data_IF_874832473516
#
_entry.id   IF_874832473516
#
_cell.length_a   1.000
_cell.length_b   1.000
_cell.length_c   1.000
_cell.angle_alpha   90.00
_cell.angle_beta   90.00
_cell.angle_gamma   90.00
#
_symmetry.space_group_name_H-M   'P 1'
#
loop_
_entity.id
_entity.type
_entity.pdbx_description
1 polymer ?
#
# COMPACT_ATOMS: atom_id res chain seq x y z
N UNK A 1 -9.91 10.55 13.18
CA UNK A 1 -9.22 9.78 13.59
C UNK A 1 -7.44 9.83 13.11
N UNK A 2 -7.21 9.69 14.00
CA UNK A 2 -5.72 9.80 13.26
C UNK A 2 -4.73 8.57 14.14
N UNK A 3 -4.09 7.97 13.60
CA UNK A 3 -3.29 6.63 13.66
C UNK A 3 -2.19 6.85 14.26
N UNK A 4 -1.34 6.61 15.11
CA UNK A 4 0.15 6.68 15.55
C UNK A 4 0.93 5.28 15.72
N UNK A 5 1.87 4.97 15.10
CA UNK A 5 2.77 3.79 15.79
C UNK A 5 2.92 4.25 17.43
N UNK A 6 4.05 4.99 17.02
CA UNK A 6 4.58 5.99 18.42
C UNK A 6 6.19 5.47 18.48
N UNK A 7 7.11 6.09 18.87
CA UNK A 7 8.66 5.62 18.90
C UNK A 7 9.01 4.65 20.31
N UNK A 8 8.30 4.11 21.09
CA UNK A 8 8.49 2.87 21.73
C UNK A 8 8.31 1.79 20.87
N UNK A 9 7.88 1.88 19.95
CA UNK A 9 7.44 0.53 18.67
C UNK A 9 8.08 0.15 17.72
N UNK A 10 9.30 1.13 17.03
CA UNK A 10 9.90 1.34 16.46
C UNK A 10 11.18 0.41 16.31
N UNK A 11 11.62 0.10 17.56
CA UNK A 11 12.49 -1.18 18.20
C UNK A 11 12.37 -2.14 17.93
N UNK A 12 10.80 -2.56 18.68
CA UNK A 12 10.05 -3.77 18.94
C UNK A 12 9.67 -4.15 16.64
N UNK A 13 9.60 -3.25 16.46
CA UNK A 13 9.08 -3.44 14.58
C UNK A 13 10.57 -4.23 14.04
N UNK A 14 11.72 -2.99 14.26
CA UNK A 14 12.73 -3.69 13.71
C UNK A 14 13.17 -4.97 14.22
N UNK A 15 13.10 -5.57 15.28
CA UNK A 15 13.15 -6.65 15.95
C UNK A 15 12.85 -7.81 15.38
N UNK A 16 11.50 -7.51 15.26
CA UNK A 16 10.50 -8.52 14.53
C UNK A 16 10.94 -9.00 13.05
N UNK A 17 11.20 -7.81 12.83
CA UNK A 17 11.75 -7.95 11.11
C UNK A 17 13.13 -8.62 11.11
N UNK A 18 14.04 -8.61 11.90
CA UNK A 18 15.44 -9.23 11.82
C UNK A 18 15.32 -10.57 11.69
N UNK A 19 14.48 -11.20 11.52
CA UNK A 19 14.49 -12.72 11.57
C UNK A 19 14.38 -13.23 9.84
N UNK A 20 15.53 -13.67 9.36
CA UNK A 20 15.75 -14.42 8.29
C UNK A 20 14.11 -14.12 7.31
N UNK A 21 14.09 -13.79 5.94
CA UNK A 21 12.41 -14.20 5.69
C UNK A 21 13.04 -13.83 4.19
N UNK A 22 11.63 -14.21 2.89
CA UNK A 22 12.38 -14.23 1.82
C UNK A 22 11.07 -12.42 1.71
N UNK A 23 10.09 -12.54 2.24
CA UNK A 23 9.12 -11.69 2.26
C UNK A 23 9.00 -11.16 3.46
N UNK A 24 9.19 -9.83 3.58
CA UNK A 24 8.70 -8.61 4.81
C UNK A 24 8.02 -7.84 4.48
N UNK A 25 6.57 -8.27 5.16
CA UNK A 25 4.81 -7.41 4.73
C UNK A 25 4.54 -6.96 6.36
N UNK A 26 4.30 -5.39 6.28
CA UNK A 26 3.98 -4.86 7.54
C UNK A 26 2.33 -4.39 6.73
N UNK A 27 1.45 -4.84 8.02
CA UNK A 27 0.00 -4.72 7.48
C UNK A 27 -0.45 -3.60 8.77
N UNK A 28 -1.00 -2.21 8.47
CA UNK A 28 -1.76 -1.38 9.08
C UNK A 28 -3.15 -0.90 8.80
N UNK A 29 -4.07 -0.35 9.40
CA UNK A 29 -4.92 0.33 8.93
C UNK A 29 -4.83 1.55 8.15
N UNK A 30 -4.38 2.66 8.48
CA UNK A 30 -4.38 3.67 8.49
C UNK A 30 -3.22 3.59 7.15
N UNK A 31 -3.00 4.76 6.36
CA UNK A 31 -2.49 5.14 4.99
C UNK A 31 -0.96 5.68 5.40
N UNK A 32 0.19 5.46 5.20
CA UNK A 32 1.42 6.34 5.52
C UNK A 32 1.99 7.41 4.33
N UNK A 33 0.98 7.11 3.87
CA UNK A 33 1.37 8.16 2.00
C UNK A 33 -0.16 8.98 1.93
N UNK A 34 -0.44 10.24 1.28
CA UNK A 34 -1.59 10.49 0.99
C UNK A 34 -1.60 10.03 -0.36
N UNK A 35 -3.34 9.31 0.25
CA UNK A 35 -4.04 9.24 -1.08
C UNK A 35 -4.80 9.94 -2.37
N UNK A 36 -4.01 10.19 -3.54
CA UNK A 36 -4.60 11.46 -4.14
C UNK A 36 -6.51 11.34 -4.50
N UNK A 37 -6.32 12.16 -4.68
CA UNK A 37 -8.30 12.48 -5.25
C UNK A 37 -9.03 12.35 -3.72
N UNK A 38 -8.31 11.84 -2.05
CA UNK A 38 -9.28 11.79 -1.00
C UNK A 38 -9.19 13.16 -0.47
N UNK A 39 -9.52 14.38 -0.49
CA UNK A 39 -9.12 15.81 -0.07
C UNK A 39 -7.35 15.58 1.01
N UNK A 40 -7.78 16.42 1.67
CA UNK A 40 -6.65 16.65 2.40
C UNK A 40 -5.99 15.77 3.23
N UNK A 41 -4.95 15.55 4.00
CA UNK A 41 -4.22 14.85 4.41
C UNK A 41 -4.29 14.38 5.98
N UNK A 42 -5.45 14.87 6.34
CA UNK A 42 -6.16 14.63 7.77
C UNK A 42 -6.06 13.11 8.36
N UNK A 43 -5.75 12.24 7.44
CA UNK A 43 -5.77 10.65 8.10
C UNK A 43 -4.20 9.73 7.97
N UNK A 44 -3.66 10.49 7.68
CA UNK A 44 -2.45 9.92 7.46
C UNK A 44 -1.59 9.53 8.87
N UNK A 45 -1.07 8.57 9.23
CA UNK A 45 0.10 8.05 10.74
C UNK A 45 0.32 9.47 11.10
N UNK A 46 0.28 10.02 12.02
CA UNK A 46 0.93 10.75 12.83
C UNK A 46 2.43 11.42 12.22
N UNK A 47 3.04 9.94 12.83
CA UNK A 47 4.58 9.50 12.63
C UNK A 47 4.71 8.82 11.46
N UNK A 48 4.16 8.82 10.03
CA UNK A 48 4.34 8.61 9.15
C UNK A 48 5.67 8.56 8.73
N UNK A 49 6.43 9.45 8.23
CA UNK A 49 7.60 9.71 8.32
C UNK A 49 8.75 8.90 8.99
N UNK A 50 8.81 8.92 10.18
CA UNK A 50 9.45 8.59 10.77
C UNK A 50 9.20 6.70 11.22
N UNK A 51 8.01 6.27 10.70
CA UNK A 51 7.55 4.81 10.48
C UNK A 51 7.94 4.19 9.28
N UNK A 52 8.11 5.21 8.10
CA UNK A 52 8.40 4.79 6.69
C UNK A 52 9.98 4.17 6.81
N UNK A 53 10.51 5.24 7.63
CA UNK A 53 12.28 5.17 7.41
C UNK A 53 12.34 3.78 8.40
N UNK A 54 11.74 3.68 10.06
CA UNK A 54 11.62 2.25 10.36
C UNK A 54 11.34 1.38 9.41
N UNK A 55 10.77 1.15 8.87
CA UNK A 55 10.09 -0.07 7.78
C UNK A 55 11.63 -0.40 6.70
N UNK A 56 11.52 1.01 6.41
CA UNK A 56 12.98 0.75 5.40
C UNK A 56 14.24 0.05 5.99
N UNK A 57 14.82 0.81 7.41
CA UNK A 57 15.86 0.05 7.74
C UNK A 57 15.58 -1.17 8.47
N UNK A 58 14.44 -1.85 8.74
CA UNK A 58 13.93 -3.48 9.03
C UNK A 58 13.60 -4.08 8.32
N UNK A 59 14.18 -3.63 6.68
CA UNK A 59 14.14 -4.56 5.23
C UNK A 59 13.15 -4.95 5.00
N UNK A 60 11.95 -3.67 5.58
CA UNK A 60 10.25 -4.41 4.95
C UNK A 60 10.29 -4.27 3.44
N UNK A 61 9.60 -5.07 3.28
CA UNK A 61 9.74 -5.15 1.45
C UNK A 61 7.92 -4.58 1.21
N UNK A 62 7.14 -4.73 1.61
CA UNK A 62 5.87 -4.13 1.33
C UNK A 62 5.18 -4.02 2.39
N UNK A 63 4.27 -2.98 2.16
CA UNK A 63 3.18 -2.15 3.44
C UNK A 63 1.88 -2.03 2.92
N UNK A 64 1.05 -2.93 3.38
CA UNK A 64 -0.28 -3.35 3.58
C UNK A 64 -1.65 -1.88 3.86
N UNK A 65 -1.63 -1.22 3.39
CA UNK A 65 -2.91 -0.32 3.71
C UNK A 65 -4.26 -0.08 3.67
N UNK A 66 -5.18 0.53 4.14
CA UNK A 66 -6.48 0.70 4.01
C UNK A 66 -7.44 2.11 4.32
N UNK A 67 -8.29 2.14 5.09
CA UNK A 67 -9.12 3.42 5.67
C UNK A 67 -9.70 4.10 4.59
N UNK A 68 -9.01 4.96 3.65
CA UNK A 68 -9.70 5.95 2.68
C UNK A 68 -10.20 5.08 1.78
N UNK A 69 -10.79 3.74 1.30
CA UNK A 69 -11.45 3.03 0.70
C UNK A 69 -10.78 3.12 -1.23
N UNK A 70 -10.09 3.98 -1.24
CA UNK A 70 -9.35 4.50 -2.70
C UNK A 70 -8.02 3.28 -2.74
N UNK A 71 -8.07 2.53 -4.05
CA UNK A 71 -6.82 1.54 -4.34
C UNK A 71 -5.81 2.39 -4.70
N UNK A 72 -4.29 2.45 -3.99
CA UNK A 72 -3.41 3.25 -4.54
C UNK A 72 -1.74 1.95 -4.63
N UNK A 73 -1.03 2.90 -5.38
CA UNK A 73 0.00 1.66 -5.00
C UNK A 73 1.27 2.86 -5.05
N UNK A 74 2.03 2.78 -4.18
CA UNK A 74 3.85 3.77 -4.36
C UNK A 74 4.78 3.04 -4.18
N UNK A 75 5.98 3.45 -4.73
CA UNK A 75 7.11 2.82 -4.37
C UNK A 75 7.73 4.08 -3.91
N UNK A 76 8.50 3.70 -2.63
CA UNK A 76 9.78 4.42 -2.19
C UNK A 76 10.66 3.63 -2.11
N UNK A 77 12.01 4.06 -2.92
CA UNK A 77 13.10 2.84 -3.12
C UNK A 77 12.64 1.69 -2.91
N UNK A 78 13.44 0.73 -1.88
CA UNK A 78 12.89 -0.52 -1.73
C UNK A 78 11.57 -0.93 -0.96
N UNK A 79 10.90 0.33 -0.75
CA UNK A 79 9.57 -0.33 0.13
C UNK A 79 8.28 -0.09 -1.26
N UNK A 80 7.23 -0.92 -0.87
CA UNK A 80 6.33 -0.77 -2.06
C UNK A 80 5.32 -0.96 -0.74
N UNK A 81 4.37 0.22 -1.51
CA UNK A 81 3.35 0.85 -0.43
C UNK A 81 1.85 0.30 -0.86
N UNK A 82 0.98 -0.50 -0.45
CA UNK A 82 -0.43 -0.87 -1.29
C UNK A 82 -1.55 -0.04 -0.47
N UNK A 83 -2.31 0.34 -1.00
CA UNK A 83 -3.56 0.75 -0.12
C UNK A 83 -4.35 -0.22 -0.72
N UNK A 84 -5.49 -0.87 -0.18
CA UNK A 84 -6.70 -1.25 -0.22
C UNK A 84 -7.77 -0.85 -0.53
N UNK A 85 -8.59 -1.06 -1.47
CA UNK A 85 -10.23 -0.28 -2.11
C UNK A 85 -11.08 -0.98 -0.86
N UNK A 86 -12.26 -1.00 -0.92
CA UNK A 86 -13.19 -1.66 -0.25
C UNK A 86 -13.83 -2.57 -1.55
N UNK A 87 -14.69 -3.73 -0.19
CA UNK A 87 -15.80 -4.38 -0.89
C UNK A 87 -16.85 -4.48 -1.10
N UNK A 88 -17.18 -4.21 0.17
CA UNK A 88 -18.47 -3.70 0.65
C UNK A 88 -19.43 -2.72 1.44
N UNK A 89 -18.19 -1.62 1.41
CA UNK A 89 -18.78 -0.45 1.71
C UNK A 89 -19.46 0.32 0.53
N UNK A 90 -20.25 0.67 1.18
CA UNK A 90 -21.25 2.50 0.27
C UNK A 90 -20.41 3.67 0.43
N UNK A 91 -19.42 3.52 1.02
CA UNK A 91 -18.46 4.83 1.04
C UNK A 91 -17.17 4.99 -0.13
N UNK A 92 -18.00 4.87 -1.08
CA UNK A 92 -16.99 4.86 -2.19
C UNK A 92 -16.24 6.15 -2.27
N UNK A 93 -15.24 6.64 -2.56
CA UNK A 93 -14.98 7.96 -2.99
C UNK A 93 -14.31 7.89 -4.42
N UNK A 94 -14.67 9.00 -5.03
CA UNK A 94 -14.40 9.26 -5.91
C UNK A 94 -15.05 8.17 -7.10
N UNK A 95 -14.54 8.30 -7.88
CA UNK A 95 -14.89 6.80 -8.91
C UNK A 95 -14.74 5.75 -8.70
N UNK A 96 -13.94 4.98 -7.72
CA UNK A 96 -13.68 4.16 -7.36
C UNK A 96 -14.76 2.85 -7.13
N UNK A 97 -14.53 2.13 -8.12
CA UNK A 97 -15.27 1.07 -7.42
C UNK A 97 -15.20 -0.39 -6.92
N UNK A 98 -16.42 -1.00 -5.76
CA UNK A 98 -15.96 -1.75 -4.92
C UNK A 98 -14.74 -2.95 -5.69
N UNK A 99 -13.88 -3.30 -4.65
CA UNK A 99 -12.49 -3.80 -5.32
C UNK A 99 -11.75 -4.69 -3.95
N UNK A 100 -10.83 -5.67 -4.44
CA UNK A 100 -9.66 -6.39 -3.41
C UNK A 100 -8.77 -6.53 -4.27
N UNK A 101 -7.47 -6.62 -3.32
CA UNK A 101 -6.08 -6.96 -4.45
C UNK A 101 -5.91 -8.81 -3.91
N UNK A 102 -5.38 -9.55 -5.00
CA UNK A 102 -4.72 -10.44 -4.64
C UNK A 102 -3.06 -9.54 -4.48
N UNK A 103 -1.97 -10.34 -3.70
CA UNK A 103 -1.09 -10.80 -4.34
C UNK A 103 -0.08 -11.97 -4.13
N UNK A 104 0.58 -12.39 -5.48
CA UNK A 104 1.11 -13.35 -5.77
C UNK A 104 2.83 -12.55 -5.14
N UNK A 105 3.41 -14.00 -4.36
CA UNK A 105 4.90 -13.95 -4.60
C UNK A 105 5.36 -14.82 -4.92
N UNK A 106 6.39 -14.83 -5.64
CA UNK A 106 7.34 -16.03 -6.53
C UNK A 106 8.52 -15.91 -6.38
N UNK A 107 9.32 -16.75 -5.80
CA UNK A 107 10.84 -16.76 -5.42
C UNK A 107 11.29 -14.53 -4.91
N UNK A 108 11.36 -14.21 -5.98
CA UNK A 108 11.52 -12.51 -6.07
C UNK A 108 10.71 -11.48 -6.44
N UNK A 109 9.48 -12.09 -7.11
CA UNK A 109 8.84 -11.00 -7.84
C UNK A 109 7.16 -11.14 -7.06
N UNK A 110 6.70 -9.94 -6.61
CA UNK A 110 5.90 -9.30 -6.45
C UNK A 110 5.03 -8.72 -7.51
N UNK A 111 3.67 -9.87 -7.52
CA UNK A 111 2.31 -9.30 -8.76
C UNK A 111 1.45 -8.95 -7.46
N UNK A 112 0.92 -7.84 -8.02
CA UNK A 112 -0.40 -7.28 -7.50
C UNK A 112 -1.90 -7.35 -8.72
N UNK A 113 -2.62 -8.24 -8.27
CA UNK A 113 -4.05 -8.15 -9.06
C UNK A 113 -5.19 -7.53 -8.63
N UNK A 114 -5.48 -6.42 -9.17
CA UNK A 114 -6.95 -6.06 -8.20
C UNK A 114 -8.36 -6.50 -8.86
N UNK A 115 -9.02 -6.92 -8.30
CA UNK A 115 -10.26 -7.77 -8.48
C UNK A 115 -11.44 -7.19 -8.03
N UNK A 116 -12.41 -6.72 -9.68
CA UNK A 116 -13.75 -5.89 -9.08
C UNK A 116 -14.77 -6.98 -9.35
N UNK A 117 -15.56 -7.17 -7.98
CA UNK A 117 -16.39 -7.73 -8.07
C UNK A 117 -17.52 -7.88 -9.65
N UNK A 118 -17.19 -8.82 -10.47
CA UNK A 118 -18.26 -9.14 -11.41
C UNK A 118 -17.99 -7.78 -12.69
N UNK A 119 -16.52 -7.85 -12.80
CA UNK A 119 -16.26 -6.57 -13.59
C UNK A 119 -14.71 -7.10 -13.94
N UNK A 120 -13.90 -7.86 -13.56
CA UNK A 120 -13.26 -8.62 -14.09
C UNK A 120 -11.74 -8.14 -13.28
N UNK A 121 -10.55 -8.65 -13.49
CA UNK A 121 -9.20 -8.56 -12.69
C UNK A 121 -8.18 -7.50 -13.53
N UNK A 122 -7.57 -6.75 -13.00
CA UNK A 122 -6.20 -6.40 -13.67
C UNK A 122 -5.02 -6.27 -12.64
N UNK A 123 -4.08 -6.44 -13.39
CA UNK A 123 -2.51 -6.60 -13.26
C UNK A 123 -2.41 -4.99 -12.65
N UNK A 124 -1.97 -4.57 -11.87
CA UNK A 124 -1.79 -2.84 -11.21
C UNK A 124 -0.72 -2.69 -11.08
N UNK A 125 0.73 -4.03 -10.29
CA UNK A 125 1.88 -4.12 -10.02
C UNK A 125 3.01 -5.11 -10.64
N UNK A 126 3.85 -4.98 -10.98
CA UNK A 126 4.47 -5.91 -10.53
C UNK A 126 6.35 -5.17 -10.09
N UNK A 127 6.63 -6.42 -9.30
CA UNK A 127 8.07 -5.58 -8.92
C UNK A 127 8.61 -6.58 -8.31
N UNK A 128 9.85 -6.54 -8.81
CA UNK A 128 11.43 -7.89 -8.33
C UNK A 128 12.00 -7.13 -6.71
N UNK A 129 11.50 -7.78 -5.79
CA UNK A 129 12.30 -7.65 -4.52
C UNK A 129 14.42 -7.49 -4.16
N UNK A 130 14.68 -8.05 -5.97
CA UNK A 130 16.19 -7.94 -5.52
C UNK A 130 17.01 -6.88 -6.67
N UNK A 131 15.96 -6.52 -7.80
CA UNK A 131 16.56 -5.73 -8.81
C UNK A 131 15.87 -4.70 -8.51
N UNK A 132 14.91 -4.54 -7.56
CA UNK A 132 14.08 -3.27 -7.31
C UNK A 132 12.98 -2.68 -8.03
N UNK A 133 13.39 -3.34 -9.72
CA UNK A 133 12.27 -3.16 -11.06
C UNK A 133 11.28 -3.05 -10.78
N UNK A 134 10.49 -2.17 -11.37
CA UNK A 134 8.69 -2.10 -10.67
C UNK A 134 8.01 -1.25 -12.13
N UNK A 135 6.95 -2.25 -12.19
CA UNK A 135 6.09 -1.78 -13.03
C UNK A 135 4.94 -1.65 -12.70
N UNK A 136 3.97 -0.77 -13.50
CA UNK A 136 3.04 0.21 -12.55
C UNK A 136 2.17 0.07 -13.84
N UNK A 137 0.96 -1.12 -13.43
CA UNK A 137 -0.24 -0.23 -14.99
C UNK A 137 -1.04 1.03 -14.42
N UNK A 138 -1.00 1.92 -14.98
CA UNK A 138 -1.95 3.21 -15.29
C UNK A 138 -2.83 2.87 -15.07
N UNK A 139 -4.01 2.43 -14.78
CA UNK A 139 -5.19 2.16 -14.91
C UNK A 139 -6.17 3.58 -15.21
N UNK A 140 -7.17 3.49 -16.36
CA UNK A 140 -8.43 4.10 -16.49
C UNK A 140 -8.65 5.39 -15.46
N UNK A 141 -8.81 4.38 -14.26
CA UNK A 141 -9.29 5.00 -12.84
C UNK A 141 -8.53 6.33 -12.28
N UNK A 142 -6.71 5.74 -12.76
CA UNK A 142 -6.18 7.27 -11.80
C UNK A 142 -6.01 7.99 -13.18
N UNK A 143 -6.47 8.09 -14.60
CA UNK A 143 -6.68 9.18 -15.11
C UNK A 143 -7.60 10.29 -14.87
N UNK A 144 -8.75 9.78 -14.58
CA UNK A 144 -10.25 10.30 -13.89
C UNK A 144 -10.01 11.39 -12.81
N UNK A 145 -9.17 10.93 -11.65
CA UNK A 145 -8.68 12.00 -10.69
C UNK A 145 -7.80 12.92 -11.29
N UNK A 146 -7.40 12.78 -12.02
CA UNK A 146 -6.54 13.90 -12.67
C UNK A 146 -6.65 15.13 -13.43
N UNK A 147 -7.99 15.23 -13.94
CA UNK A 147 -8.89 16.16 -14.80
C UNK A 147 -9.69 16.48 -13.95
N UNK A 148 -9.62 16.76 -12.77
CA UNK A 148 -10.79 18.29 -12.23
C UNK A 148 -10.26 18.95 -11.46
#
# INVERSE_FOLDING_TARGET
>A
DYGQIGRGRYRWIEEQFARPAQLRIFVLHHHLLPVPGTGRERNIVHDAGDTLECLQRAGVNLVLTGHKHVPYAWKLESLFVVNAGTVSSLRLRGNTRPCYNVIDFTGKKIEVDRHYPFHGTERIIEFDTDTLEFRKNTSSIEHEVTTR
#
